data_IF_609261043982
#
_entry.id   IF_609261043982
#
_cell.length_a   1.000
_cell.length_b   1.000
_cell.length_c   1.000
_cell.angle_alpha   90.00
_cell.angle_beta   90.00
_cell.angle_gamma   90.00
#
_symmetry.space_group_name_H-M   'P 1'
#
loop_
_entity.id
_entity.type
_entity.pdbx_description
1 polymer ?
#
# COMPACT_ATOMS: atom_id res chain seq x y z
N UNK A 1 -19.66 6.36 -7.13
CA UNK A 1 -18.53 6.76 -7.10
C UNK A 1 -17.82 6.20 -5.74
N UNK A 2 -16.58 5.47 -5.58
CA UNK A 2 -15.96 5.82 -4.49
C UNK A 2 -14.71 6.43 -4.17
N UNK A 3 -14.00 7.03 -2.99
CA UNK A 3 -13.38 7.44 -2.97
C UNK A 3 -12.71 6.52 -1.67
N UNK A 4 -11.73 5.90 -2.15
CA UNK A 4 -10.59 4.90 -1.19
C UNK A 4 -10.22 6.03 -0.12
N UNK A 5 -10.26 6.19 0.82
CA UNK A 5 -9.13 6.66 2.10
C UNK A 5 -9.18 5.58 3.13
N UNK A 6 -8.95 4.39 2.88
CA UNK A 6 -9.09 3.48 3.84
C UNK A 6 -7.14 3.43 3.76
N UNK A 7 -6.86 4.24 4.36
CA UNK A 7 -4.69 3.86 4.21
C UNK A 7 -4.48 3.29 5.22
N UNK A 8 -4.77 1.91 5.24
CA UNK A 8 -4.15 0.73 5.59
C UNK A 8 -2.84 0.46 5.53
N UNK A 9 -1.69 0.94 4.45
CA UNK A 9 -0.81 0.06 3.81
C UNK A 9 0.37 0.69 5.26
N UNK A 10 1.10 -0.22 5.94
CA UNK A 10 2.47 -0.14 7.05
C UNK A 10 3.22 1.07 6.20
N UNK A 11 3.55 1.86 6.60
CA UNK A 11 4.67 3.23 6.73
C UNK A 11 3.56 3.92 5.78
N UNK A 12 2.38 4.33 5.21
CA UNK A 12 1.68 5.22 4.29
C UNK A 12 0.89 5.82 5.31
N UNK A 13 1.06 6.95 5.11
CA UNK A 13 0.16 8.32 5.79
C UNK A 13 0.27 9.67 5.17
N UNK A 14 0.14 9.72 3.46
CA UNK A 14 -0.03 10.38 2.41
C UNK A 14 -1.72 11.21 2.31
N UNK A 15 -2.52 9.97 2.78
CA UNK A 15 -3.26 10.45 2.01
C UNK A 15 -4.26 11.55 3.44
N UNK A 16 -4.32 10.96 4.67
CA UNK A 16 -4.23 11.77 5.68
C UNK A 16 -3.79 13.10 6.01
N UNK A 17 -2.43 13.14 5.37
CA UNK A 17 -1.93 14.65 5.36
C UNK A 17 -2.51 15.19 4.22
N UNK A 18 -3.12 14.61 3.04
CA UNK A 18 -3.62 15.49 2.32
C UNK A 18 -5.07 16.15 2.35
N UNK A 19 -5.65 14.78 3.20
CA UNK A 19 -7.25 15.33 3.21
C UNK A 19 -7.45 16.32 4.61
N UNK A 20 -6.40 16.11 5.41
CA UNK A 20 -6.24 17.23 6.71
C UNK A 20 -5.88 18.98 6.16
N UNK A 21 -5.07 18.81 5.01
CA UNK A 21 -4.01 20.15 4.60
C UNK A 21 -5.31 20.41 3.48
N UNK A 22 -5.85 19.92 2.87
CA UNK A 22 -6.67 20.24 1.83
C UNK A 22 -7.82 19.71 0.95
N UNK A 23 -9.04 19.74 2.26
CA UNK A 23 -10.24 18.87 2.21
C UNK A 23 -11.05 19.21 1.04
N UNK A 24 -11.25 20.45 -0.19
CA UNK A 24 -11.19 20.98 -0.95
C UNK A 24 -11.39 20.70 -2.09
N UNK A 25 -9.90 20.39 -2.15
CA UNK A 25 -9.79 19.76 -3.78
C UNK A 25 -9.45 18.62 -3.72
N UNK A 26 -9.90 17.74 -2.73
CA UNK A 26 -10.68 16.65 -2.55
C UNK A 26 -11.90 16.22 -2.92
N UNK A 27 -12.57 17.44 -2.56
CA UNK A 27 -14.08 17.37 -2.87
C UNK A 27 -14.57 17.64 -4.25
N UNK A 28 -13.49 18.23 -5.10
CA UNK A 28 -13.46 18.95 -6.22
C UNK A 28 -13.34 17.89 -7.05
N UNK A 29 -12.57 17.00 -6.62
CA UNK A 29 -11.86 15.94 -7.49
C UNK A 29 -12.71 14.97 -7.55
N UNK A 30 -13.49 14.72 -6.23
CA UNK A 30 -14.78 14.02 -6.30
C UNK A 30 -16.06 14.12 -7.14
N UNK A 31 -16.25 15.39 -7.19
CA UNK A 31 -17.15 15.78 -8.13
C UNK A 31 -17.16 16.23 -9.71
N UNK A 32 -15.82 16.42 -10.24
CA UNK A 32 -15.26 16.02 -11.21
C UNK A 32 -15.50 14.52 -11.55
N UNK A 33 -14.68 13.92 -11.09
CA UNK A 33 -14.88 12.67 -11.12
C UNK A 33 -16.33 11.79 -11.46
N UNK A 34 -17.05 12.36 -10.07
CA UNK A 34 -18.33 12.06 -10.40
C UNK A 34 -19.22 12.31 -11.65
N UNK A 35 -19.28 13.57 -12.09
CA UNK A 35 -19.85 13.90 -12.98
C UNK A 35 -19.13 13.61 -14.39
N UNK A 36 -18.07 13.27 -14.73
CA UNK A 36 -17.57 12.27 -15.90
C UNK A 36 -18.07 10.57 -16.30
N UNK A 37 -18.30 10.62 -15.26
CA UNK A 37 -19.19 9.09 -14.78
C UNK A 37 -20.65 9.16 -14.90
N UNK A 38 -20.94 9.90 -14.96
CA UNK A 38 -22.56 10.15 -14.75
C UNK A 38 -22.87 9.59 -13.43
N UNK A 39 -22.33 10.07 -12.17
CA UNK A 39 -22.67 9.08 -11.38
C UNK A 39 -23.51 10.41 -10.30
N UNK A 40 -24.40 10.46 -9.83
CA UNK A 40 -24.86 11.02 -8.83
C UNK A 40 -25.09 10.98 -6.62
N UNK A 41 -23.99 9.82 -6.55
CA UNK A 41 -23.73 9.37 -5.59
C UNK A 41 -22.25 9.13 -5.68
N UNK A 42 -21.77 9.25 -4.06
CA UNK A 42 -20.33 9.30 -3.97
C UNK A 42 -20.24 9.05 -2.59
N UNK A 43 -18.82 7.85 -2.53
CA UNK A 43 -18.71 7.93 -0.86
C UNK A 43 -17.31 7.78 -0.89
N UNK A 44 -17.16 8.81 0.50
CA UNK A 44 -15.52 8.17 0.90
C UNK A 44 -15.63 6.98 2.33
N UNK A 45 -15.17 6.40 1.89
CA UNK A 45 -14.78 5.33 2.30
C UNK A 45 -13.52 5.76 3.51
N UNK A 46 -13.40 6.13 5.05
CA UNK A 46 -12.64 6.74 5.48
C UNK A 46 -11.98 5.81 6.61
N UNK A 47 -10.85 5.44 6.70
CA UNK A 47 -9.98 4.96 7.58
C UNK A 47 -10.97 5.17 9.11
N UNK A 48 -11.01 4.21 9.95
CA UNK A 48 -11.29 4.61 11.35
C UNK A 48 -10.90 5.14 12.06
N UNK A 49 -9.17 4.75 11.84
CA UNK A 49 -8.33 5.64 12.97
C UNK A 49 -8.13 7.17 12.18
N UNK A 50 -9.22 7.19 11.49
CA UNK A 50 -9.12 8.71 10.75
C UNK A 50 -9.88 9.37 11.12
N UNK A 51 -10.68 8.95 12.19
CA UNK A 51 -12.29 9.76 12.61
C UNK A 51 -11.76 11.32 12.87
N UNK A 52 -10.70 11.73 13.49
CA UNK A 52 -10.44 12.83 13.63
C UNK A 52 -10.31 14.00 12.09
N UNK A 53 -9.83 13.86 11.53
CA UNK A 53 -10.63 14.33 9.90
C UNK A 53 -12.04 14.58 10.00
N UNK A 54 -12.96 13.80 10.42
CA UNK A 54 -14.63 13.55 10.04
C UNK A 54 -15.45 14.55 9.52
N UNK A 55 -15.14 15.81 10.85
CA UNK A 55 -15.03 17.30 10.81
C UNK A 55 -15.08 18.00 9.67
N UNK A 56 -13.33 18.42 9.50
CA UNK A 56 -12.91 18.73 8.44
C UNK A 56 -13.49 18.41 7.06
N UNK A 57 -13.68 17.16 6.87
CA UNK A 57 -14.58 16.47 5.59
C UNK A 57 -16.03 16.84 5.66
N UNK A 58 -16.48 16.85 6.88
CA UNK A 58 -17.92 17.22 6.44
C UNK A 58 -18.11 18.56 5.61
N UNK A 59 -17.55 19.39 7.00
CA UNK A 59 -17.23 21.07 6.57
C UNK A 59 -17.24 21.33 5.38
N UNK A 60 -15.81 20.53 4.39
CA UNK A 60 -15.67 20.66 3.05
C UNK A 60 -16.70 20.50 2.36
N UNK A 61 -17.81 19.27 2.76
CA UNK A 61 -18.79 19.13 1.76
C UNK A 61 -20.01 19.89 2.11
N UNK A 62 -20.17 20.45 3.16
CA UNK A 62 -21.25 21.26 3.08
C UNK A 62 -21.15 22.44 2.75
N UNK A 63 -20.04 22.76 2.61
CA UNK A 63 -19.25 24.21 2.50
C UNK A 63 -19.68 24.62 0.83
N UNK A 64 -19.34 23.38 0.05
CA UNK A 64 -19.26 23.11 -1.38
C UNK A 64 -20.99 22.88 -2.16
N UNK A 65 -21.43 22.09 -0.96
CA UNK A 65 -22.53 21.79 -1.09
C UNK A 65 -24.04 23.09 -1.35
N UNK A 66 -23.81 24.15 -0.10
CA UNK A 66 -24.11 25.54 0.46
C UNK A 66 -24.27 26.48 -0.94
N UNK A 67 -22.89 26.42 -1.42
CA UNK A 67 -22.80 26.92 -2.24
C UNK A 67 -23.18 27.09 -4.05
N UNK A 68 -23.59 25.58 -4.14
CA UNK A 68 -24.41 24.97 -5.22
C UNK A 68 -23.40 24.40 -5.91
N UNK A 69 -22.03 23.72 -5.46
CA UNK A 69 -21.35 23.44 -5.97
C UNK A 69 -21.12 21.86 -6.29
N UNK A 70 -22.05 21.37 -6.05
CA UNK A 70 -22.25 19.37 -5.81
C UNK A 70 -23.84 19.07 -6.28
N UNK A 71 -23.39 18.87 -7.76
CA UNK A 71 -25.03 18.17 -7.94
C UNK A 71 -25.13 16.66 -7.95
N UNK A 72 -24.24 16.33 -6.87
CA UNK A 72 -24.10 14.74 -6.01
C UNK A 72 -24.36 15.19 -4.85
N UNK A 73 -24.76 13.41 -4.34
CA UNK A 73 -24.99 13.50 -3.18
C UNK A 73 -23.40 12.70 -2.20
N UNK A 74 -22.28 13.74 -1.28
CA UNK A 74 -21.27 12.48 -1.07
C UNK A 74 -21.43 11.74 -0.02
N UNK A 75 -21.24 10.72 0.74
CA UNK A 75 -21.56 10.10 2.19
C UNK A 75 -20.46 9.73 2.66
N UNK A 76 -20.19 10.04 4.13
CA UNK A 76 -18.51 9.02 4.46
C UNK A 76 -18.82 8.23 5.03
N UNK A 77 -18.25 7.12 5.03
CA UNK A 77 -18.71 5.74 5.30
C UNK A 77 -16.95 5.78 6.34
N UNK A 78 -17.10 5.17 7.15
CA UNK A 78 -15.75 5.38 8.40
C UNK A 78 -15.84 3.85 8.71
N UNK A 79 -14.34 2.94 8.37
CA UNK A 79 -14.08 1.70 8.19
C UNK A 79 -14.14 1.19 10.11
N UNK A 80 -13.61 0.25 10.00
CA UNK A 80 -12.97 -0.38 11.52
C UNK A 80 -11.91 -0.62 11.67
N UNK A 81 -10.79 0.04 10.34
CA UNK A 81 -9.54 -0.19 10.95
C UNK A 81 -8.22 -1.48 10.43
N UNK A 82 -9.58 -2.35 9.63
CA UNK A 82 -8.70 -3.32 9.36
C UNK A 82 -8.14 -3.20 7.56
N UNK A 83 -6.99 -3.43 7.40
CA UNK A 83 -6.48 -3.93 6.59
C UNK A 83 -6.66 -3.70 4.66
N UNK A 84 -7.66 -5.27 4.87
CA UNK A 84 -8.12 -5.51 4.05
C UNK A 84 -9.08 -4.95 3.63
N UNK A 85 -9.67 -3.96 4.13
CA UNK A 85 -10.83 -3.18 3.42
C UNK A 85 -10.30 -2.21 2.94
N UNK A 86 -8.91 -1.83 2.79
CA UNK A 86 -8.35 -0.85 0.93
C UNK A 86 -8.62 -1.31 0.18
N UNK A 87 -8.77 -3.07 -0.23
CA UNK A 87 -8.92 -3.60 -1.37
C UNK A 87 -10.26 -3.38 -1.94
N UNK A 88 -10.10 -2.96 -3.34
CA UNK A 88 -11.61 -2.21 -3.65
C UNK A 88 -13.07 -3.10 -3.41
N UNK A 89 -12.98 -4.26 -3.48
CA UNK A 89 -13.86 -5.14 -3.43
C UNK A 89 -14.80 -5.38 -1.87
N UNK A 90 -14.19 -5.57 -1.04
CA UNK A 90 -13.52 -5.56 0.16
C UNK A 90 -13.82 -4.47 0.76
N UNK A 91 -13.62 -3.47 0.48
CA UNK A 91 -14.22 -2.54 0.58
C UNK A 91 -15.81 -2.13 0.28
N UNK A 92 -16.05 -2.47 -0.58
CA UNK A 92 -17.73 -2.35 -0.89
C UNK A 92 -18.19 -3.08 -0.11
N UNK A 93 -18.05 -4.21 -0.17
CA UNK A 93 -18.62 -5.41 1.24
C UNK A 93 -18.65 -4.65 2.60
N UNK A 94 -17.78 -4.01 2.77
CA UNK A 94 -17.67 -3.19 4.34
C UNK A 94 -18.83 -2.24 4.13
N UNK A 95 -18.92 -1.17 3.02
CA UNK A 95 -19.91 -0.52 2.64
C UNK A 95 -21.62 -0.88 2.79
N UNK A 96 -21.69 -2.10 2.37
CA UNK A 96 -22.81 -3.10 2.34
C UNK A 96 -22.86 -3.71 3.92
N UNK A 97 -22.57 -3.40 4.32
CA UNK A 97 -22.33 -3.79 6.37
C UNK A 97 -21.69 -5.27 6.37
N UNK A 98 -21.28 -5.69 4.94
CA UNK A 98 -20.73 -7.26 5.17
C UNK A 98 -19.69 -7.36 5.57
N UNK A 99 -19.03 -8.90 5.88
CA UNK A 99 -17.36 -8.75 6.38
C UNK A 99 -16.72 -7.98 4.95
N UNK A 100 -15.32 -7.70 5.56
CA UNK A 100 -14.59 -7.20 4.57
C UNK A 100 -13.80 -8.13 3.75
N UNK A 101 -13.67 -8.98 3.00
CA UNK A 101 -13.14 -9.92 2.05
C UNK A 101 -13.53 -9.75 0.69
N UNK A 102 -12.63 -10.09 0.02
CA UNK A 102 -12.23 -9.96 -1.64
C UNK A 102 -13.30 -10.70 -2.19
N UNK A 103 -14.27 -9.78 -2.98
CA UNK A 103 -15.19 -10.82 -4.11
C UNK A 103 -14.06 -11.58 -4.99
N UNK A 104 -14.99 -12.32 -5.96
CA UNK A 104 -14.68 -13.23 -7.11
C UNK A 104 -14.78 -12.58 -8.34
N UNK A 105 -13.86 -12.60 -9.27
CA UNK A 105 -14.34 -11.92 -10.13
C UNK A 105 -13.97 -12.86 -11.98
N UNK A 106 -14.64 -12.75 -12.61
CA UNK A 106 -15.97 -11.36 -12.66
C UNK A 106 -17.13 -11.48 -11.64
N UNK A 107 -18.38 -10.39 -11.56
CA UNK A 107 -18.06 -9.26 -12.46
C UNK A 107 -17.20 -8.73 -11.80
N UNK A 108 -16.37 -7.59 -12.69
CA UNK A 108 -15.77 -6.43 -11.76
C UNK A 108 -16.64 -5.24 -11.33
N UNK A 109 -16.03 -4.52 -10.78
CA UNK A 109 -17.09 -3.00 -9.63
C UNK A 109 -17.53 -2.71 -11.29
N UNK A 110 -16.69 -2.03 -11.99
CA UNK A 110 -17.51 -1.03 -13.33
C UNK A 110 -18.69 -1.78 -13.78
N UNK A 111 -19.01 -2.77 -13.84
CA UNK A 111 -20.28 -3.89 -14.65
C UNK A 111 -20.61 -4.32 -13.37
N UNK A 112 -20.45 -4.32 -11.82
CA UNK A 112 -21.29 -4.99 -10.86
C UNK A 112 -20.70 -4.77 -9.47
N UNK A 113 -20.73 -3.47 -9.12
CA UNK A 113 -19.92 -2.79 -8.04
C UNK A 113 -20.69 -2.90 -6.60
N UNK A 114 -20.45 -1.59 -5.95
CA UNK A 114 -21.79 -1.30 -4.67
C UNK A 114 -22.83 -1.43 -4.70
N UNK A 115 -23.84 -1.98 -3.93
CA UNK A 115 -25.10 -2.22 -3.89
C UNK A 115 -25.38 -3.24 -5.65
N UNK A 116 -24.77 -4.18 -6.57
CA UNK A 116 -24.71 -4.34 -7.45
C UNK A 116 -25.12 -3.02 -8.57
N UNK A 117 -24.57 -2.35 -8.37
CA UNK A 117 -24.44 -1.16 -9.26
C UNK A 117 -22.35 -0.77 -9.93
N UNK A 118 -23.31 -0.12 -11.64
CA UNK A 118 -21.71 -0.07 -11.72
C UNK A 118 -20.69 1.16 -10.62
N UNK A 119 -19.70 0.65 -10.52
CA UNK A 119 -18.93 1.02 -9.32
C UNK A 119 -17.22 1.85 -9.93
N UNK A 120 -17.00 2.89 -9.55
CA UNK A 120 -15.73 3.15 -9.59
C UNK A 120 -15.11 3.46 -8.26
N UNK A 121 -13.73 2.90 -8.07
CA UNK A 121 -13.26 3.36 -6.81
C UNK A 121 -12.03 3.81 -7.34
N UNK A 122 -11.23 5.24 -6.51
CA UNK A 122 -10.07 6.05 -6.78
C UNK A 122 -9.48 5.94 -5.49
N UNK A 123 -8.17 6.28 -5.26
CA UNK A 123 -7.51 6.96 -3.98
C UNK A 123 -7.75 8.14 -3.75
N UNK A 124 -7.50 8.66 -2.88
CA UNK A 124 -7.55 10.01 -2.23
C UNK A 124 -6.67 10.96 -3.03
N UNK A 125 -5.12 10.85 -3.19
CA UNK A 125 -4.13 10.91 -4.16
C UNK A 125 -4.61 11.15 -5.66
N UNK A 126 -5.43 10.11 -6.24
CA UNK A 126 -5.69 10.39 -7.64
C UNK A 126 -6.61 11.01 -7.92
N UNK A 127 -8.13 10.92 -6.82
CA UNK A 127 -8.81 11.81 -6.99
C UNK A 127 -8.40 14.05 -7.07
N UNK A 128 -7.65 14.08 -6.06
CA UNK A 128 -6.64 14.99 -5.65
C UNK A 128 -5.74 15.42 -6.56
N UNK A 129 -5.18 14.94 -7.83
CA UNK A 129 -4.76 15.50 -9.33
C UNK A 129 -5.90 16.31 -9.82
N UNK A 130 -7.16 15.33 -10.37
CA UNK A 130 -8.11 16.07 -10.91
C UNK A 130 -8.47 17.30 -11.15
N UNK A 131 -8.14 18.40 -10.16
CA UNK A 131 -8.93 19.59 -10.21
C UNK A 131 -7.54 20.41 -11.12
N UNK A 132 -6.39 20.04 -10.69
CA UNK A 132 -5.10 20.52 -11.22
C UNK A 132 -4.89 20.37 -12.48
N UNK A 133 -5.54 19.05 -12.84
CA UNK A 133 -5.08 18.50 -14.89
C UNK A 133 -6.42 19.50 -15.29
N UNK A 134 -7.90 19.48 -15.06
CA UNK A 134 -8.54 20.03 -15.56
C UNK A 134 -8.13 21.66 -15.61
N UNK A 135 -6.94 22.54 -14.83
CA UNK A 135 -7.17 23.59 -14.60
C UNK A 135 -6.05 23.70 -15.62
N UNK A 136 -5.23 22.87 -15.33
CA UNK A 136 -3.51 23.16 -16.14
C UNK A 136 -3.92 22.38 -17.49
N UNK A 137 -4.54 21.95 -17.96
CA UNK A 137 -4.64 20.49 -18.96
C UNK A 137 -3.64 19.55 -18.86
N UNK A 138 -4.31 18.16 -19.75
CA UNK A 138 -3.85 17.36 -19.77
C UNK A 138 -1.85 16.96 -20.26
N UNK A 139 -1.71 17.67 -20.79
CA UNK A 139 -0.38 17.95 -21.66
C UNK A 139 0.32 18.33 -20.65
N UNK A 140 0.15 19.54 -19.75
CA UNK A 140 0.77 20.35 -18.70
C UNK A 140 1.27 18.53 -17.53
N UNK A 141 0.15 17.97 -17.18
CA UNK A 141 0.35 16.74 -16.17
C UNK A 141 1.46 15.72 -17.01
N UNK A 142 1.35 15.60 -18.33
CA UNK A 142 2.14 14.48 -19.17
C UNK A 142 3.74 14.77 -19.11
N UNK A 143 3.73 15.83 -19.29
CA UNK A 143 5.10 16.39 -19.19
C UNK A 143 5.89 16.51 -18.12
N UNK A 144 5.31 16.13 -16.37
CA UNK A 144 5.63 15.99 -15.49
C UNK A 144 6.33 13.91 -15.54
N UNK A 145 7.03 13.72 -15.28
CA UNK A 145 7.73 12.34 -15.55
C UNK A 145 8.19 11.86 -16.04
N UNK A 146 8.22 10.75 -15.96
CA UNK A 146 8.38 9.71 -17.50
C UNK A 146 7.93 9.38 -18.57
N UNK A 147 7.44 8.67 -19.85
CA UNK A 147 6.38 8.57 -21.00
C UNK A 147 5.61 7.81 -19.96
N UNK A 148 5.55 6.54 -19.47
CA UNK A 148 4.83 5.80 -18.95
C UNK A 148 4.09 6.00 -17.53
N UNK A 149 5.29 7.31 -16.78
CA UNK A 149 4.42 7.55 -15.34
C UNK A 149 4.58 8.89 -15.40
N UNK A 150 3.51 9.32 -15.34
CA UNK A 150 3.28 11.19 -15.81
C UNK A 150 3.20 11.51 -14.60
N UNK A 151 3.27 13.03 -14.28
CA UNK A 151 2.54 13.40 -13.24
C UNK A 151 3.52 13.50 -12.20
N UNK A 152 3.06 13.59 -10.84
CA UNK A 152 3.86 13.63 -9.75
C UNK A 152 3.13 12.38 -8.41
N UNK A 153 3.94 12.16 -7.45
CA UNK A 153 3.60 10.94 -6.50
C UNK A 153 3.98 11.63 -5.23
N UNK A 154 3.61 11.45 -4.03
CA UNK A 154 3.42 11.29 -2.66
C UNK A 154 3.82 10.70 -1.88
N UNK A 155 5.12 10.55 -1.38
CA UNK A 155 5.80 9.57 -0.78
C UNK A 155 5.57 9.69 1.11
N UNK A 156 5.17 8.74 1.51
CA UNK A 156 5.77 8.64 3.18
C UNK A 156 6.67 8.20 3.44
N UNK A 157 7.59 8.61 3.62
CA UNK A 157 8.96 8.27 3.99
C UNK A 157 9.05 7.76 5.91
N UNK A 158 9.68 7.06 6.63
CA UNK A 158 9.78 6.64 7.85
C UNK A 158 10.84 5.64 7.48
N UNK A 159 11.07 4.97 9.19
CA UNK A 159 12.30 4.09 9.46
C UNK A 159 13.61 5.13 10.05
N UNK A 160 14.52 4.28 9.43
CA UNK A 160 15.74 4.83 9.93
C UNK A 160 16.52 6.07 9.41
N UNK A 161 15.48 7.64 9.26
CA UNK A 161 15.79 8.74 8.84
C UNK A 161 15.87 9.83 9.56
N UNK A 162 16.58 11.14 9.42
CA UNK A 162 16.45 12.51 10.47
C UNK A 162 15.19 13.26 10.18
N UNK A 163 14.79 12.94 8.37
CA UNK A 163 13.45 13.66 8.67
C UNK A 163 12.44 12.69 7.70
N UNK A 164 11.66 11.52 8.58
CA UNK A 164 10.50 11.30 8.39
C UNK A 164 9.60 12.37 8.20
N UNK A 165 8.67 11.80 7.02
CA UNK A 165 7.83 12.84 7.13
C UNK A 165 7.09 12.75 5.08
N UNK A 166 6.51 13.76 4.68
CA UNK A 166 5.31 13.54 3.53
C UNK A 166 6.17 14.29 2.02
N UNK A 167 6.62 13.40 0.88
CA UNK A 167 7.47 14.38 0.21
C UNK A 167 7.22 14.45 -1.18
N UNK A 168 6.55 15.33 -1.75
CA UNK A 168 6.04 15.30 -3.42
C UNK A 168 6.97 15.20 -4.17
N UNK A 169 7.28 14.32 -5.71
CA UNK A 169 8.00 14.29 -6.34
C UNK A 169 7.26 14.01 -7.43
N UNK A 170 8.09 13.96 -8.34
CA UNK A 170 7.69 13.70 -9.69
C UNK A 170 8.34 12.64 -10.01
N UNK A 171 7.49 11.65 -10.81
CA UNK A 171 7.47 10.21 -11.54
C UNK A 171 8.50 10.19 -11.79
N UNK A 172 9.51 9.13 -11.73
CA UNK A 172 11.02 8.98 -12.11
C UNK A 172 12.25 9.78 -11.40
N UNK A 173 11.49 9.89 -10.01
CA UNK A 173 13.15 10.60 -9.45
C UNK A 173 13.51 9.57 -8.84
N UNK A 174 14.65 9.52 -8.86
CA UNK A 174 15.59 8.38 -8.07
C UNK A 174 15.37 8.55 -6.59
N UNK A 175 15.31 7.04 -5.75
CA UNK A 175 15.28 6.51 -4.49
C UNK A 175 16.34 7.21 -4.03
N UNK A 176 17.57 7.50 -4.57
CA UNK A 176 18.46 8.32 -3.88
C UNK A 176 18.27 9.80 -3.31
N UNK A 177 17.77 10.61 -4.62
CA UNK A 177 16.69 11.90 -3.97
C UNK A 177 15.93 11.80 -3.04
N UNK A 178 14.93 10.87 -2.84
CA UNK A 178 14.02 10.86 -1.39
C UNK A 178 14.90 10.39 -0.71
N UNK A 179 15.80 9.86 -0.20
CA UNK A 179 16.53 9.35 0.75
C UNK A 179 17.43 10.83 1.53
N UNK A 180 18.12 11.18 0.45
CA UNK A 180 18.54 12.84 0.63
C UNK A 180 18.16 13.68 1.41
N UNK A 181 16.91 13.74 0.74
CA UNK A 181 15.44 14.80 1.73
C UNK A 181 15.39 14.20 2.75
N UNK A 182 14.98 13.37 2.75
CA UNK A 182 14.95 12.64 4.26
C UNK A 182 16.20 12.51 5.34
N UNK A 183 17.69 12.95 4.42
CA UNK A 183 18.75 12.40 5.77
C UNK A 183 18.89 11.71 5.86
N UNK A 184 18.16 10.23 5.31
CA UNK A 184 18.92 8.73 5.67
C UNK A 184 20.49 8.84 5.31
N UNK A 185 20.79 7.56 6.39
CA UNK A 185 22.36 7.49 6.67
C UNK A 185 22.31 5.92 6.68
N UNK A 186 23.47 5.94 6.68
CA UNK A 186 24.02 3.92 6.42
C UNK A 186 23.03 3.11 6.05
N UNK A 187 22.41 3.51 5.02
CA UNK A 187 21.01 2.56 4.65
C UNK A 187 21.50 0.94 3.99
N UNK A 188 20.63 0.80 4.47
CA UNK A 188 21.00 -1.33 4.34
C UNK A 188 20.15 -1.16 3.21
N UNK A 189 18.71 -1.01 3.41
CA UNK A 189 17.69 -1.47 2.11
C UNK A 189 16.41 -0.51 2.52
N UNK A 190 15.65 -0.11 1.30
CA UNK A 190 14.24 0.41 1.42
C UNK A 190 13.49 -0.67 1.02
N UNK A 191 12.10 -0.74 2.04
CA UNK A 191 10.58 -1.03 1.64
C UNK A 191 10.06 -0.24 0.59
N UNK A 192 9.70 -0.63 -0.23
CA UNK A 192 8.54 0.69 -0.99
C UNK A 192 7.53 0.30 -1.05
N UNK A 193 6.36 0.19 -0.71
CA UNK A 193 5.21 0.20 -1.13
C UNK A 193 4.47 -0.65 0.02
N UNK A 194 4.87 -0.44 1.34
CA UNK A 194 4.30 -0.43 2.44
C UNK A 194 4.75 -2.31 2.95
N UNK A 195 3.57 -2.85 3.80
CA UNK A 195 4.28 -4.77 4.13
C UNK A 195 4.23 -5.47 2.54
N UNK A 196 3.74 -5.15 1.80
CA UNK A 196 3.49 -5.91 0.36
C UNK A 196 4.93 -5.36 -0.32
N UNK A 197 5.37 -4.39 -0.33
CA UNK A 197 6.36 -3.80 -1.21
C UNK A 197 7.59 -4.57 -1.53
N UNK A 198 8.00 -4.24 -2.74
CA UNK A 198 9.58 -4.46 -2.88
C UNK A 198 10.82 -4.21 -1.77
N UNK A 199 11.57 -4.73 -2.15
CA UNK A 199 12.72 -4.33 -1.08
C UNK A 199 14.00 -4.12 -2.15
N UNK A 200 14.58 -2.75 -2.15
CA UNK A 200 15.44 -2.29 -2.91
C UNK A 200 16.66 -2.03 -1.88
N UNK A 201 18.25 -2.90 -2.00
CA UNK A 201 19.19 -3.01 -1.02
C UNK A 201 19.92 -1.67 -1.88
N UNK A 202 20.79 -1.09 -0.93
CA UNK A 202 21.44 -0.05 -0.69
C UNK A 202 22.13 0.19 -2.24
N UNK A 203 22.72 -0.97 -2.96
CA UNK A 203 23.25 -1.26 -4.08
C UNK A 203 22.46 -0.52 -5.05
N UNK A 204 21.47 -0.38 -4.64
CA UNK A 204 20.24 0.02 -6.20
C UNK A 204 19.74 0.99 -5.82
N UNK A 205 20.23 2.07 -5.04
CA UNK A 205 19.38 3.34 -4.72
C UNK A 205 19.35 4.49 -5.30
N UNK A 206 19.46 4.51 -6.85
CA UNK A 206 19.73 5.04 -8.00
C UNK A 206 18.52 4.51 -9.31
N UNK A 207 17.79 3.46 -8.57
CA UNK A 207 16.20 3.40 -9.20
C UNK A 207 15.62 4.05 -8.89
N UNK A 208 14.95 4.34 -10.10
CA UNK A 208 13.75 5.47 -10.59
C UNK A 208 12.52 4.83 -9.59
N UNK A 209 11.55 5.86 -8.91
CA UNK A 209 10.39 5.66 -8.83
C UNK A 209 9.36 5.62 -9.64
N UNK A 210 8.91 4.87 -10.11
CA UNK A 210 7.88 4.53 -11.30
C UNK A 210 6.98 3.55 -11.43
N UNK A 211 5.78 3.35 -11.90
CA UNK A 211 5.62 2.45 -12.34
C UNK A 211 6.18 1.02 -13.23
N UNK A 212 7.44 1.69 -13.90
CA UNK A 212 7.99 0.93 -14.50
C UNK A 212 9.41 0.35 -13.84
N UNK A 213 8.92 0.46 -13.00
CA UNK A 213 10.36 -0.03 -11.09
C UNK A 213 9.80 -0.39 -10.59
N UNK A 214 9.79 0.29 -9.39
CA UNK A 214 9.22 0.31 -7.92
C UNK A 214 8.29 1.23 -7.55
N UNK A 215 7.21 1.14 -7.10
CA UNK A 215 6.41 2.40 -6.64
C UNK A 215 5.38 2.09 -5.42
N UNK A 216 4.83 1.39 -5.42
CA UNK A 216 3.56 0.47 -4.62
C UNK A 216 2.67 1.76 -4.20
N UNK A 217 2.31 1.80 -2.67
CA UNK A 217 1.69 2.82 -2.31
C UNK A 217 2.00 4.26 -2.15
N UNK A 218 3.26 4.58 -2.26
CA UNK A 218 4.28 5.23 -2.09
C UNK A 218 4.69 5.55 -0.77
N UNK A 219 4.72 4.38 0.14
CA UNK A 219 5.62 4.28 1.28
C UNK A 219 6.62 3.61 1.03
N UNK A 220 7.75 4.17 2.00
CA UNK A 220 9.67 4.61 1.56
C UNK A 220 10.10 4.34 3.36
N UNK A 221 10.34 2.64 3.60
CA UNK A 221 10.27 2.32 5.03
C UNK A 221 11.97 2.20 4.65
N UNK A 222 12.75 2.96 5.88
CA UNK A 222 14.56 3.21 5.42
C UNK A 222 14.82 2.08 6.60
N UNK A 223 15.55 1.11 6.06
CA UNK A 223 16.78 0.64 7.67
C UNK A 223 18.07 0.50 7.06
N UNK A 224 18.25 1.28 7.80
CA UNK A 224 20.45 1.29 8.23
C UNK A 224 21.09 -0.36 8.45
N UNK A 225 22.50 -0.21 8.56
CA UNK A 225 23.20 -1.39 9.06
C UNK A 225 22.55 -1.94 10.34
N UNK A 226 22.12 -1.45 10.99
CA UNK A 226 22.07 -2.02 12.22
C UNK A 226 21.28 -2.92 12.67
N UNK A 227 20.08 -3.19 11.49
CA UNK A 227 18.69 -3.70 11.73
C UNK A 227 19.01 -5.44 10.91
N UNK A 228 18.12 -6.06 11.06
CA UNK A 228 17.95 -7.46 10.92
C UNK A 228 17.33 -7.54 9.82
N UNK A 229 17.16 -8.37 8.45
CA UNK A 229 16.48 -8.29 7.64
C UNK A 229 15.49 -9.30 7.94
N UNK A 230 15.92 -10.32 8.33
CA UNK A 230 15.07 -11.76 8.61
C UNK A 230 13.89 -11.38 9.45
N UNK A 231 14.22 -10.75 10.49
CA UNK A 231 13.56 -9.87 11.96
C UNK A 231 12.40 -9.42 10.84
N UNK A 232 12.82 -7.71 10.04
CA UNK A 232 12.14 -7.11 9.07
C UNK A 232 11.22 -7.92 8.45
N UNK A 233 11.30 -8.90 7.51
CA UNK A 233 10.22 -9.45 7.06
C UNK A 233 8.99 -10.49 7.51
N UNK A 234 9.92 -10.83 8.86
CA UNK A 234 8.93 -11.46 9.81
C UNK A 234 7.79 -10.72 9.99
N UNK A 235 8.35 -10.04 10.64
CA UNK A 235 7.52 -8.34 11.18
C UNK A 235 6.65 -8.09 9.98
N UNK A 236 6.93 -8.16 9.05
CA UNK A 236 5.63 -7.63 7.42
C UNK A 236 5.17 -8.82 7.26
N UNK A 237 5.46 -9.74 7.38
CA UNK A 237 4.58 -11.00 7.05
C UNK A 237 3.73 -11.79 8.30
N UNK A 238 4.30 -11.60 9.35
CA UNK A 238 3.06 -11.47 10.88
C UNK A 238 2.01 -10.50 10.43
N UNK A 239 2.23 -8.88 10.36
CA UNK A 239 1.13 -8.32 10.00
C UNK A 239 0.33 -8.64 8.80
N UNK A 240 0.72 -8.92 7.69
CA UNK A 240 0.25 -9.33 6.30
C UNK A 240 -0.90 -11.44 6.85
N UNK A 241 -0.47 -11.92 7.90
CA UNK A 241 -0.72 -12.72 8.42
C UNK A 241 -2.67 -12.51 8.96
N UNK A 242 -1.98 -11.48 10.13
CA UNK A 242 -3.61 -10.97 10.89
C UNK A 242 -4.11 -10.32 9.97
N UNK A 243 -3.61 -9.66 8.84
CA UNK A 243 -4.86 -8.72 8.22
C UNK A 243 -5.19 -9.71 6.46
N UNK A 244 -4.91 -11.11 6.93
CA UNK A 244 -5.42 -11.72 6.08
C UNK A 244 -7.33 -11.70 6.61
N UNK A 245 -7.83 -11.60 4.77
CA UNK A 245 -9.62 -12.07 5.47
C UNK A 245 -9.67 -13.43 5.72
N UNK A 246 -8.42 -14.45 5.53
CA UNK A 246 -9.05 -15.90 5.42
C UNK A 246 -9.63 -16.62 4.64
N UNK A 247 -10.74 -15.58 3.27
CA UNK A 247 -10.96 -16.34 2.50
C UNK A 247 -10.14 -17.44 1.48
N UNK A 248 -9.61 -16.98 0.87
CA UNK A 248 -8.55 -18.22 -0.07
C UNK A 248 -7.75 -18.67 0.30
N UNK A 249 -7.17 -20.05 0.22
CA UNK A 249 -6.34 -20.92 1.32
C UNK A 249 -5.61 -20.90 0.40
N UNK A 250 -4.71 -20.16 -0.67
CA UNK A 250 -3.29 -19.88 -0.42
C UNK A 250 -2.91 -18.46 0.43
N UNK A 251 -4.08 -17.61 0.70
CA UNK A 251 -3.30 -16.69 1.51
C UNK A 251 -3.49 -17.16 2.98
N UNK A 252 -4.18 -17.81 3.03
CA UNK A 252 -5.08 -17.89 4.82
C UNK A 252 -3.70 -18.54 5.23
N UNK A 253 -3.50 -20.06 4.71
CA UNK A 253 -2.26 -21.01 4.78
C UNK A 253 -1.09 -20.84 4.31
N UNK A 254 -0.75 -19.99 3.49
CA UNK A 254 0.84 -19.24 2.78
C UNK A 254 1.20 -18.28 3.98
N UNK A 255 0.52 -17.62 4.34
CA UNK A 255 1.36 -16.47 5.08
C UNK A 255 1.49 -17.11 6.49
N UNK A 256 0.42 -18.13 7.36
CA UNK A 256 0.61 -18.34 8.42
C UNK A 256 2.02 -19.51 8.28
N UNK A 257 2.16 -20.42 7.29
CA UNK A 257 3.49 -21.15 6.67
C UNK A 257 4.71 -20.25 6.77
N UNK A 258 4.89 -18.84 5.67
CA UNK A 258 5.70 -18.44 6.26
C UNK A 258 6.53 -17.50 7.46
N UNK A 259 5.24 -17.05 8.62
CA UNK A 259 5.46 -16.64 9.90
C UNK A 259 6.11 -17.40 10.39
N UNK A 260 5.62 -19.06 10.41
CA UNK A 260 6.04 -20.05 11.29
C UNK A 260 7.72 -20.17 11.30
N UNK A 261 8.08 -20.21 9.90
CA UNK A 261 9.14 -19.98 9.05
C UNK A 261 10.24 -19.32 9.42
N UNK A 262 9.58 -17.49 8.87
CA UNK A 262 10.70 -16.80 9.08
C UNK A 262 10.68 -16.53 10.67
N UNK A 263 10.15 -16.90 11.57
CA UNK A 263 10.17 -17.06 13.84
C UNK A 263 11.06 -18.10 13.61
N UNK A 264 11.03 -19.18 12.79
CA UNK A 264 12.31 -20.35 13.49
C UNK A 264 13.77 -19.45 12.98
N UNK A 265 13.53 -19.09 11.84
CA UNK A 265 14.93 -18.66 11.37
C UNK A 265 15.34 -17.41 12.23
N UNK A 266 14.56 -16.41 12.88
CA UNK A 266 14.78 -15.13 13.84
C UNK A 266 14.90 -16.26 15.09
N UNK A 267 14.87 -16.83 15.55
CA UNK A 267 15.16 -17.70 16.84
C UNK A 267 16.62 -18.62 16.35
N UNK A 268 16.94 -18.55 14.80
CA UNK A 268 18.65 -18.89 14.59
C UNK A 268 17.69 -21.04 14.91
N UNK A 269 16.82 -21.12 14.67
CA UNK A 269 15.76 -22.90 14.60
C UNK A 269 15.93 -23.21 12.87
N UNK A 270 16.02 -22.32 12.14
CA UNK A 270 15.99 -22.30 10.92
C UNK A 270 16.69 -23.81 10.13
N UNK A 271 16.17 -24.66 9.31
CA UNK A 271 16.34 -25.32 8.30
C UNK A 271 17.07 -25.26 6.67
N UNK A 272 17.76 -25.61 6.25
CA UNK A 272 17.99 -25.79 4.86
C UNK A 272 16.97 -25.92 3.90
N UNK A 273 15.97 -26.59 4.24
CA UNK A 273 14.49 -27.00 3.34
C UNK A 273 13.52 -25.64 3.92
N UNK A 274 13.70 -24.81 4.95
CA UNK A 274 13.30 -23.41 4.99
C UNK A 274 12.98 -22.58 4.15
N UNK A 275 14.14 -22.52 3.47
CA UNK A 275 14.31 -21.53 2.02
C UNK A 275 13.74 -22.17 0.70
N UNK A 276 13.58 -23.31 0.29
CA UNK A 276 12.97 -24.05 -0.72
C UNK A 276 11.47 -23.36 -0.70
N UNK A 277 10.53 -23.98 1.21
CA UNK A 277 9.33 -23.71 1.20
C UNK A 277 8.78 -22.21 0.84
N UNK A 278 10.05 -21.49 1.26
CA UNK A 278 9.54 -19.96 1.42
C UNK A 278 9.47 -19.80 -0.21
N UNK A 279 10.70 -20.46 -1.20
CA UNK A 279 10.21 -19.62 -2.47
C UNK A 279 9.28 -20.45 -3.25
N UNK A 280 9.12 -21.57 -2.89
CA UNK A 280 7.74 -22.64 -3.37
C UNK A 280 6.32 -21.94 -2.90
N UNK A 281 6.15 -22.07 -1.79
CA UNK A 281 5.39 -21.23 -1.51
C UNK A 281 4.83 -19.80 -1.77
N UNK A 282 5.66 -19.17 -1.75
CA UNK A 282 5.85 -17.90 -2.67
C UNK A 282 5.19 -18.03 -4.12
N UNK A 283 5.46 -18.85 -4.49
CA UNK A 283 4.75 -18.67 -6.16
C UNK A 283 3.66 -18.98 -6.13
N UNK A 284 2.88 -19.95 -4.96
CA UNK A 284 1.75 -20.55 -5.00
C UNK A 284 0.82 -19.28 -4.92
N UNK A 285 1.29 -18.57 -3.63
CA UNK A 285 0.36 -17.70 -2.91
C UNK A 285 0.48 -16.48 -4.29
N UNK A 286 1.77 -15.83 -4.80
CA UNK A 286 1.68 -14.89 -5.90
C UNK A 286 0.21 -15.44 -6.95
N UNK A 287 0.18 -16.76 -7.49
CA UNK A 287 -0.34 -17.05 -8.69
C UNK A 287 -1.57 -17.63 -8.64
N UNK A 288 -2.27 -17.60 -7.04
CA UNK A 288 -3.52 -18.40 -6.72
C UNK A 288 -4.42 -17.71 -5.58
N UNK A 289 -3.79 -16.93 -5.12
CA UNK A 289 -4.79 -15.59 -4.35
C UNK A 289 -5.49 -14.90 -4.98
N UNK A 290 -6.74 -14.60 -4.16
CA UNK A 290 -7.51 -14.37 -4.50
C UNK A 290 -7.52 -12.72 -4.82
N UNK A 291 -6.62 -11.94 -4.18
CA UNK A 291 -6.65 -10.44 -4.33
C UNK A 291 -5.29 -9.99 -3.77
N UNK A 292 -4.85 -8.38 -3.90
CA UNK A 292 -3.52 -8.42 -4.04
C UNK A 292 -2.55 -8.31 -3.19
N UNK A 293 -3.54 -8.59 -1.97
CA UNK A 293 -2.97 -8.76 -0.04
C UNK A 293 -1.79 -9.93 -0.39
N UNK A 294 -2.75 -11.67 -0.75
CA UNK A 294 -2.13 -12.66 -0.85
C UNK A 294 -1.05 -13.05 -2.25
N UNK A 295 -1.35 -11.98 -2.94
CA UNK A 295 -0.66 -12.60 -4.12
C UNK A 295 0.76 -11.63 -3.99
N UNK A 296 1.02 -10.18 -3.15
CA UNK A 296 1.93 -9.71 -3.21
C UNK A 296 2.18 -10.23 -1.67
N UNK A 297 2.16 -10.59 -0.72
CA UNK A 297 2.51 -10.53 0.67
C UNK A 297 3.74 -11.68 0.47
N UNK A 298 4.18 -12.24 -0.37
CA UNK A 298 5.53 -12.90 -0.43
C UNK A 298 6.85 -12.25 -1.12
N UNK A 299 6.38 -10.93 -2.08
CA UNK A 299 7.19 -9.99 -2.43
C UNK A 299 8.68 -9.70 -1.64
N UNK A 300 8.46 -9.38 -0.32
CA UNK A 300 9.45 -8.80 0.32
C UNK A 300 10.38 -10.37 0.93
N UNK A 301 9.71 -10.82 0.58
CA UNK A 301 10.57 -12.45 1.52
C UNK A 301 10.98 -12.90 -0.13
N UNK A 302 10.41 -12.53 -1.28
CA UNK A 302 11.61 -13.03 -2.49
C UNK A 302 12.58 -12.03 -2.48
N UNK A 303 12.42 -10.95 -2.95
CA UNK A 303 13.86 -9.75 -2.57
C UNK A 303 14.52 -9.98 -1.45
N UNK A 304 14.20 -10.46 -0.31
CA UNK A 304 14.82 -10.51 0.79
C UNK A 304 16.15 -11.96 0.45
N UNK A 305 15.49 -13.07 0.16
CA UNK A 305 15.99 -14.04 -0.33
C UNK A 305 16.81 -13.94 -1.52
N UNK A 306 16.56 -12.88 -3.10
CA UNK A 306 17.31 -12.43 -3.61
C UNK A 306 18.93 -11.72 -3.27
N UNK A 307 18.61 -11.04 -2.63
CA UNK A 307 19.35 -9.69 -2.00
C UNK A 307 20.64 -9.76 -0.99
N UNK A 308 19.44 -10.49 0.04
CA UNK A 308 20.52 -10.98 1.33
C UNK A 308 20.48 -12.33 1.90
N UNK A 309 20.13 -13.12 0.85
CA UNK A 309 20.24 -14.62 1.11
C UNK A 309 21.50 -15.11 2.24
N UNK A 310 22.40 -14.62 1.90
CA UNK A 310 23.45 -15.08 2.78
C UNK A 310 22.84 -14.64 4.71
N UNK A 311 22.36 -13.64 4.53
CA UNK A 311 21.69 -13.58 6.09
C UNK A 311 20.61 -14.90 6.29
N UNK A 312 19.99 -15.24 5.57
CA UNK A 312 19.26 -16.65 6.28
C UNK A 312 20.14 -17.85 5.96
N UNK A 313 21.34 -18.32 5.33
CA UNK A 313 22.07 -18.95 5.32
C UNK A 313 23.18 -19.21 6.76
N UNK A 314 23.05 -18.04 7.10
CA UNK A 314 24.10 -17.75 8.13
C UNK A 314 22.76 -18.29 9.32
N UNK A 315 21.99 -17.88 9.40
CA UNK A 315 20.64 -17.86 9.91
C UNK A 315 20.63 -19.51 10.64
N UNK A 316 20.36 -20.58 9.26
CA UNK A 316 20.39 -22.10 9.18
C UNK A 316 21.84 -22.42 9.86
N UNK A 317 23.00 -22.03 9.34
CA UNK A 317 24.24 -22.54 9.87
C UNK A 317 24.47 -22.37 11.31
N UNK A 318 23.93 -21.48 11.95
CA UNK A 318 24.06 -21.01 13.35
C UNK A 318 22.94 -22.02 14.12
N UNK A 319 21.70 -22.37 13.68
CA UNK A 319 20.80 -23.42 13.92
C UNK A 319 21.56 -25.18 14.33
N UNK A 320 22.51 -25.23 13.26
CA UNK A 320 23.30 -26.31 12.88
C UNK A 320 23.81 -26.85 14.43
N UNK A 321 25.02 -25.59 13.90
CA UNK A 321 26.08 -25.31 15.15
C UNK A 321 25.00 -25.72 16.70
N UNK A 322 24.31 -24.60 17.16
CA UNK A 322 23.48 -25.20 18.42
C UNK A 322 23.26 -26.55 18.87
N UNK A 323 22.99 -27.08 17.30
CA UNK A 323 21.51 -28.63 17.60
C UNK A 323 23.47 -29.31 18.20
N UNK A 324 24.11 -29.12 17.59
CA UNK A 324 25.87 -30.31 17.44
C UNK A 324 26.23 -29.97 18.97
N UNK A 325 25.89 -28.90 19.80
CA UNK A 325 26.39 -28.81 21.24
C UNK A 325 25.16 -29.56 22.20
N UNK A 326 24.17 -29.70 21.54
CA UNK A 326 23.00 -30.45 22.49
C UNK A 326 23.27 -32.01 22.66
#
# INVERSE_FOLDING_TARGET
>A
MICNADEGEVGTFKDRYIIQHDPFSLVEGIAIAACAIGAQKAFIYLRGEYHYLLDGLKGAIDQAASRGLLDLSIEIREGAGAYICGEESALMNSIEGKRGEARFRPPFPPESGLFGKPTIINNVETLMNIPRIIAKGAVWFSLIGTAKSTGTKVFSVSGDVERPGVYELAMGSRLAELLELASAKDVKLVQIGGATGGIVPASMINTPLSYETVLGSGAVTVMNNSRDVIDFVYRSMEFLNEESCGECTPCREGTEVMVDILERLTKGEGVEEDIKVLEELSRVMMDSSLCGLGQAAPIPVLDTLKYFRNDYENRIKQSVFLRTLR
#
